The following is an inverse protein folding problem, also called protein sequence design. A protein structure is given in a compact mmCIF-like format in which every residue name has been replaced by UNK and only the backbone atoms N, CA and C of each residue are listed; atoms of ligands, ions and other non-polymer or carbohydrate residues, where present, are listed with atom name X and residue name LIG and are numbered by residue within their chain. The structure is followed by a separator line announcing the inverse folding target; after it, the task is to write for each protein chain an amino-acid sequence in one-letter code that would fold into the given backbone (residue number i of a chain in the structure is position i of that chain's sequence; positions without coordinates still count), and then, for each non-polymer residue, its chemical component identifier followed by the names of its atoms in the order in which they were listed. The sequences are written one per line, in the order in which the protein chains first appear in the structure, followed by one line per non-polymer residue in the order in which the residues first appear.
data_IF_990920037769
#
_entry.id   IF_990920037769
#
_cell.length_a   1.000
_cell.length_b   1.000
_cell.length_c   1.000
_cell.angle_alpha   90.00
_cell.angle_beta   90.00
_cell.angle_gamma   90.00
#
_symmetry.space_group_name_H-M   'P 1'
#
loop_
_entity.id
_entity.type
_entity.pdbx_description
1 polymer ?
#
# COMPACT_ATOMS: atom_id res chain seq x y z
N UNK A 1 1.07 -3.76 -24.01
CA UNK A 1 1.41 -3.12 -22.16
C UNK A 1 1.41 -4.35 -21.68
N UNK A 2 1.77 -4.78 -20.33
CA UNK A 2 1.72 -6.10 -19.84
C UNK A 2 -0.06 -5.82 -18.85
N UNK A 3 -0.35 -6.63 -18.41
CA UNK A 3 -1.62 -6.65 -17.96
C UNK A 3 -1.53 -5.96 -16.42
N UNK A 4 -0.20 -6.08 -15.56
CA UNK A 4 -0.67 -5.64 -14.25
C UNK A 4 -0.04 -4.01 -14.61
N UNK A 5 0.26 -3.44 -15.31
CA UNK A 5 0.51 -1.70 -16.28
C UNK A 5 -1.34 -1.69 -16.32
N UNK A 6 -1.96 -2.09 -17.23
CA UNK A 6 -3.07 -1.63 -17.59
C UNK A 6 -3.98 -1.58 -16.18
N UNK A 7 -3.52 -2.79 -14.97
CA UNK A 7 -4.45 -2.60 -13.74
C UNK A 7 -3.86 -1.32 -13.09
N UNK A 8 -2.73 -1.39 -12.83
CA UNK A 8 -2.03 -0.44 -12.11
C UNK A 8 -2.62 1.28 -12.38
N UNK A 9 -3.03 1.40 -14.25
CA UNK A 9 -3.53 2.51 -14.79
C UNK A 9 -5.06 2.83 -14.27
N UNK A 10 -5.87 1.73 -14.06
CA UNK A 10 -6.78 1.76 -13.70
C UNK A 10 -6.87 2.14 -12.64
N UNK A 11 -6.15 2.18 -11.72
CA UNK A 11 -6.32 2.40 -10.28
C UNK A 11 -5.65 3.42 -9.83
N UNK A 12 -5.04 4.38 -10.66
CA UNK A 12 -4.11 5.61 -10.69
C UNK A 12 -4.74 6.67 -10.78
N UNK A 13 -6.39 7.02 -10.90
CA UNK A 13 -6.96 8.36 -10.09
C UNK A 13 -5.50 9.59 -9.54
N UNK A 14 -5.25 10.05 -9.95
CA UNK A 14 -5.03 11.50 -9.12
C UNK A 14 -3.34 10.65 -8.39
N UNK A 15 -2.24 9.79 -8.85
CA UNK A 15 -1.43 9.40 -8.81
C UNK A 15 -0.11 9.91 -10.07
N UNK A 16 0.75 10.03 -9.09
CA UNK A 16 1.99 10.48 -10.36
C UNK A 16 2.71 9.38 -11.22
N UNK A 17 3.30 9.54 -12.34
CA UNK A 17 3.70 7.97 -13.32
C UNK A 17 4.40 6.76 -12.54
N UNK A 18 4.89 7.58 -11.64
CA UNK A 18 5.81 6.52 -10.95
C UNK A 18 5.61 5.94 -10.26
N UNK A 19 4.39 6.42 -9.34
CA UNK A 19 3.48 5.41 -8.60
C UNK A 19 2.80 4.35 -9.21
N UNK A 20 2.28 4.86 -10.57
CA UNK A 20 1.87 3.99 -11.19
C UNK A 20 2.82 2.64 -11.79
N UNK A 21 3.78 2.95 -11.88
CA UNK A 21 4.75 2.35 -12.25
C UNK A 21 5.83 1.35 -11.44
N UNK A 22 5.42 1.83 -9.96
CA UNK A 22 5.37 1.17 -8.77
C UNK A 22 4.65 0.30 -8.58
N UNK A 23 3.29 0.60 -8.68
CA UNK A 23 1.69 -0.10 -8.55
C UNK A 23 2.13 -1.89 -9.21
N UNK A 24 2.21 -1.22 -11.13
CA UNK A 24 2.48 -2.34 -11.45
C UNK A 24 3.37 -3.26 -11.54
N UNK A 25 5.20 -2.57 -11.12
CA UNK A 25 6.19 -3.56 -10.70
C UNK A 25 5.72 -4.17 -9.80
N UNK A 26 4.64 -4.31 -7.98
CA UNK A 26 4.23 -5.22 -7.31
C UNK A 26 3.35 -5.99 -7.76
N UNK A 27 2.24 -5.90 -8.34
CA UNK A 27 1.64 -6.44 -9.32
C UNK A 27 1.93 -7.43 -9.99
N UNK A 28 3.26 -7.71 -11.01
CA UNK A 28 3.45 -8.39 -11.44
C UNK A 28 4.43 -9.30 -10.73
N UNK A 29 4.47 -9.57 -9.26
CA UNK A 29 5.31 -10.19 -8.82
C UNK A 29 4.26 -10.63 -6.99
N UNK A 30 4.78 -11.50 -6.66
CA UNK A 30 4.59 -12.31 -5.81
C UNK A 30 5.46 -11.76 -4.32
N UNK A 31 6.55 -11.90 -4.71
CA UNK A 31 7.63 -11.00 -4.02
C UNK A 31 8.39 -9.93 -4.20
N UNK A 32 8.83 -8.35 -3.80
CA UNK A 32 9.36 -7.43 -4.44
C UNK A 32 9.85 -6.58 -3.36
N UNK A 33 10.71 -5.98 -3.71
CA UNK A 33 11.51 -4.72 -3.08
C UNK A 33 11.29 -3.38 -3.79
N UNK A 34 10.23 -2.55 -2.99
CA UNK A 34 10.03 -1.04 -3.71
C UNK A 34 10.92 -0.05 -2.86
N UNK A 35 12.05 0.25 -3.76
CA UNK A 35 13.36 0.79 -3.19
C UNK A 35 13.05 2.35 -3.69
N UNK A 36 12.17 2.57 -3.97
CA UNK A 36 11.97 4.25 -4.45
C UNK A 36 12.43 4.93 -2.91
N UNK A 37 13.03 6.26 -3.42
CA UNK A 37 13.33 7.43 -2.63
C UNK A 37 12.57 7.59 -1.58
N UNK A 38 12.43 8.35 -0.39
CA UNK A 38 11.56 8.92 0.95
C UNK A 38 10.56 9.88 0.07
N UNK A 39 9.60 9.75 0.59
CA UNK A 39 8.74 10.96 -0.04
C UNK A 39 8.00 10.43 -1.01
N UNK A 40 8.40 9.34 -1.76
CA UNK A 40 7.44 9.50 -3.00
C UNK A 40 6.10 8.62 -3.06
N UNK A 41 5.89 8.15 -1.95
CA UNK A 41 4.56 7.52 -2.03
C UNK A 41 4.23 6.01 -1.66
N UNK A 42 5.49 5.61 -1.43
CA UNK A 42 5.86 3.93 -1.14
C UNK A 42 4.58 3.23 -0.65
N UNK A 43 4.08 3.93 0.40
CA UNK A 43 2.99 3.26 1.54
C UNK A 43 1.34 3.37 0.92
N UNK A 44 1.65 4.30 0.12
CA UNK A 44 -0.14 4.30 -1.32
C UNK A 44 0.06 3.41 -1.85
N UNK A 45 1.64 3.30 -2.76
CA UNK A 45 1.50 2.22 -4.20
C UNK A 45 1.20 1.14 -3.75
N UNK A 46 2.12 0.71 -2.18
CA UNK A 46 2.00 -0.57 -1.94
C UNK A 46 0.41 -1.15 -1.26
N UNK A 47 -0.75 -0.09 -0.67
CA UNK A 47 -1.44 -0.51 -0.38
C UNK A 47 -2.45 -0.35 -1.58
N UNK A 48 -2.09 -0.30 -2.48
CA UNK A 48 -3.23 -0.28 -3.41
C UNK A 48 -3.04 -1.10 -4.23
N UNK A 49 -1.64 -1.78 -4.51
CA UNK A 49 -1.22 -3.02 -5.07
C UNK A 49 -1.60 -4.73 -4.09
N UNK A 50 -1.06 -4.36 -2.97
CA UNK A 50 -1.81 -5.23 -1.94
C UNK A 50 -3.37 -5.42 -1.88
N UNK A 51 -4.16 -4.09 -2.40
CA UNK A 51 -6.02 -4.47 -2.29
C UNK A 51 -5.97 -5.48 -4.34
N UNK A 52 -5.76 -4.78 -4.64
CA UNK A 52 -5.37 -5.32 -6.20
C UNK A 52 -5.16 -6.47 -6.49
N UNK A 53 -4.21 -7.28 -5.66
CA UNK A 53 -3.60 -8.61 -5.83
C UNK A 53 -4.36 -9.58 -4.56
N UNK A 54 -5.15 -9.26 -3.41
CA UNK A 54 -6.01 -9.74 -2.78
C UNK A 54 -6.78 -9.61 -2.08
N UNK A 55 -7.93 -9.23 -3.08
CA UNK A 55 -9.15 -8.23 -2.19
C UNK A 55 -9.64 -8.01 -0.63
N UNK A 56 -9.84 -9.63 -0.34
CA UNK A 56 -10.58 -9.76 1.03
C UNK A 56 -9.32 -10.14 2.00
N UNK A 57 -8.01 -10.13 1.37
CA UNK A 57 -7.03 -9.80 2.51
C UNK A 57 -7.38 -10.79 3.02
N UNK A 58 -6.89 -11.53 4.47
CA UNK A 58 -6.37 -10.42 5.69
C UNK A 58 -4.75 -9.72 5.24
N UNK A 59 -4.58 -8.75 5.65
CA UNK A 59 -3.41 -8.37 5.58
C UNK A 59 -2.85 -7.66 6.99
N UNK A 60 -1.33 -8.05 6.83
CA UNK A 60 -0.26 -7.37 7.80
C UNK A 60 0.78 -6.91 7.25
N UNK A 61 0.71 -5.41 7.93
CA UNK A 61 1.84 -4.26 7.93
C UNK A 61 2.99 -4.29 9.18
N UNK A 62 3.86 -4.85 8.72
CA UNK A 62 5.21 -4.46 9.62
C UNK A 62 6.48 -3.35 9.35
N UNK A 63 5.97 -2.25 10.65
CA UNK A 63 6.42 -1.33 10.66
C UNK A 63 7.28 -0.71 11.72
N UNK A 64 7.96 -0.21 12.07
CA UNK A 64 8.31 0.76 12.75
C UNK A 64 7.50 1.16 13.48
N UNK A 65 7.34 1.16 15.55
CA UNK A 65 6.65 2.12 15.98
C UNK A 65 5.70 3.27 15.58
N UNK A 66 6.58 4.09 15.50
CA UNK A 66 6.39 5.73 14.90
C UNK A 66 5.42 6.29 14.00
N UNK A 67 5.20 5.02 13.10
CA UNK A 67 4.95 4.80 11.48
C UNK A 67 3.44 4.41 11.53
N UNK A 68 3.33 3.58 12.55
CA UNK A 68 1.82 2.74 12.83
C UNK A 68 0.52 3.66 12.38
N UNK A 69 -0.07 5.19 12.88
CA UNK A 69 -0.15 5.60 12.89
C UNK A 69 -0.78 6.41 11.04
N UNK A 70 0.69 6.54 10.56
CA UNK A 70 0.52 6.99 9.38
C UNK A 70 -0.33 6.01 8.28
N UNK A 71 0.61 4.74 8.64
CA UNK A 71 -0.09 3.67 8.10
C UNK A 71 -1.76 2.96 7.84
N UNK A 72 -2.26 3.32 9.01
CA UNK A 72 -3.59 3.60 9.44
C UNK A 72 -4.32 4.40 8.72
N UNK A 73 -3.82 5.66 8.09
CA UNK A 73 -4.08 7.22 8.04
C UNK A 73 -4.31 6.68 6.76
N UNK A 74 -2.80 5.99 5.80
CA UNK A 74 -3.07 6.04 4.55
C UNK A 74 -3.62 4.56 4.28
N UNK A 75 -4.26 3.44 4.75
CA UNK A 75 -5.25 2.53 4.41
C UNK A 75 -6.32 2.93 4.36
N UNK A 76 -6.89 3.88 5.68
CA UNK A 76 -7.84 4.31 5.16
C UNK A 76 -8.30 5.70 3.98
N UNK A 77 -7.18 6.27 3.59
CA UNK A 77 -7.72 7.20 2.48
C UNK A 77 -7.72 6.47 0.91
N UNK A 78 -6.97 4.58 0.85
CA UNK A 78 -7.48 3.94 0.12
C UNK A 78 -8.66 3.31 0.20
N UNK A 79 -8.91 2.54 1.71
CA UNK A 79 -10.15 2.23 1.67
C UNK A 79 -10.79 2.42 2.48
N UNK A 80 -11.44 3.37 2.71
CA UNK A 80 -12.18 3.90 3.65
C UNK A 80 -13.10 3.20 4.96
N UNK A 81 -13.17 1.57 4.37
CA UNK A 81 -14.42 0.87 4.96
C UNK A 81 -13.32 -0.24 5.49
N UNK A 82 -11.99 -0.20 5.73
CA UNK A 82 -11.25 -0.90 6.03
C UNK A 82 -11.01 -1.10 7.83
N UNK A 83 -11.10 -2.52 8.07
CA UNK A 83 -11.28 -2.15 9.59
C UNK A 83 -9.37 -2.85 9.72
N UNK A 84 -9.16 -1.78 10.75
CA UNK A 84 -7.40 -1.83 11.00
C UNK A 84 -7.24 -1.97 12.34
N UNK A 85 -6.38 -2.75 12.83
CA UNK A 85 -5.95 -3.03 14.24
C UNK A 85 -4.45 -3.08 14.23
N UNK A 86 -3.98 -2.21 15.26
CA UNK A 86 -3.09 -1.54 15.47
C UNK A 86 -2.36 -2.56 16.83
N UNK A 87 -1.23 -3.72 16.39
CA UNK A 87 -1.07 -4.27 17.58
C UNK A 87 0.28 -3.04 18.01
N UNK A 88 0.22 -3.08 19.49
CA UNK A 88 1.50 -2.62 20.25
C UNK A 88 1.28 -2.90 22.06
N UNK A 89 2.26 -2.81 22.59
CA UNK A 89 1.96 -2.55 24.08
C UNK A 89 0.68 -1.03 24.26
N UNK A 90 0.03 -1.90 25.44
CA UNK A 90 -0.95 -0.89 25.39
C UNK A 90 -0.23 0.46 25.62
N UNK A 91 -1.33 1.40 26.08
CA UNK A 91 -0.34 2.76 26.44
C UNK A 91 -0.34 2.80 27.74
N UNK A 92 0.82 3.41 28.31
CA UNK A 92 1.34 3.23 29.51
C UNK A 92 -0.14 4.23 30.47
N UNK A 93 -0.26 3.41 31.45
CA UNK A 93 -1.38 3.78 32.50
C UNK A 93 -1.22 5.27 32.75
#
# INVERSE_FOLDING_TARGET
MSTAQQQAEALAAGLYAHQVEGIAFLLGRQRAILADDMGLGKTRQSVLAMRQARPEGPYLVVCPAAVKINWAREIEMVLPTAKIAIVGPAPAP
#
